data_IF_433170321723
#
_entry.id   IF_433170321723
#
_cell.length_a   1.000
_cell.length_b   1.000
_cell.length_c   1.000
_cell.angle_alpha   90.00
_cell.angle_beta   90.00
_cell.angle_gamma   90.00
#
_symmetry.space_group_name_H-M   'P 1'
#
loop_
_entity.id
_entity.type
_entity.pdbx_description
1 polymer ?
#
# COMPACT_ATOMS: atom_id res chain seq x y z
N UNK A 1 3.93 -35.10 -21.07
CA UNK A 1 3.90 -33.59 -20.53
C UNK A 1 4.78 -33.57 -19.44
N UNK A 2 5.33 -32.48 -18.95
CA UNK A 2 5.94 -32.96 -17.87
C UNK A 2 5.14 -32.10 -16.67
N UNK A 3 5.19 -32.67 -15.52
CA UNK A 3 4.73 -32.14 -14.26
C UNK A 3 4.87 -30.58 -13.92
N UNK A 4 5.81 -30.42 -14.02
CA UNK A 4 6.08 -28.90 -13.57
C UNK A 4 5.40 -27.82 -14.57
N UNK A 5 4.85 -28.47 -15.63
CA UNK A 5 4.37 -27.79 -16.92
C UNK A 5 2.84 -27.16 -16.49
N UNK A 6 2.05 -28.71 -16.52
CA UNK A 6 1.17 -29.12 -15.51
C UNK A 6 0.59 -28.16 -14.55
N UNK A 7 1.56 -27.90 -13.73
CA UNK A 7 1.04 -27.71 -12.36
C UNK A 7 0.66 -26.06 -12.69
N UNK A 8 1.75 -25.80 -13.33
CA UNK A 8 1.87 -24.17 -14.01
C UNK A 8 0.55 -23.61 -14.74
N UNK A 9 0.00 -24.55 -15.34
CA UNK A 9 -1.24 -24.20 -16.42
C UNK A 9 -2.37 -24.78 -15.54
N UNK A 10 -2.96 -25.44 -14.69
CA UNK A 10 -3.67 -25.37 -13.46
C UNK A 10 -3.64 -24.33 -12.30
N UNK A 11 -2.34 -24.20 -12.40
CA UNK A 11 -2.52 -22.94 -11.51
C UNK A 11 -2.79 -21.47 -12.28
N UNK A 12 -2.76 -21.42 -13.44
CA UNK A 12 -2.69 -20.36 -13.98
C UNK A 12 -4.81 -19.89 -14.08
N UNK A 13 -5.40 -21.90 -14.77
CA UNK A 13 -6.85 -21.87 -14.84
C UNK A 13 -7.45 -21.58 -13.68
N UNK A 14 -6.73 -22.03 -12.27
CA UNK A 14 -7.59 -21.44 -11.47
C UNK A 14 -7.99 -20.35 -10.53
N UNK A 15 -7.29 -19.31 -11.50
CA UNK A 15 -7.36 -17.81 -11.33
C UNK A 15 -8.67 -17.42 -12.20
N UNK A 16 -9.34 -18.06 -13.23
CA UNK A 16 -10.13 -17.87 -13.96
C UNK A 16 -11.33 -18.14 -13.47
N UNK A 17 -11.40 -18.91 -12.37
CA UNK A 17 -13.01 -19.54 -11.85
C UNK A 17 -13.26 -18.40 -10.60
N UNK A 18 -14.49 -17.40 -10.95
CA UNK A 18 -15.00 -16.70 -9.91
C UNK A 18 -15.83 -17.45 -8.70
N UNK A 19 -14.95 -17.32 -7.45
CA UNK A 19 -15.41 -18.15 -6.43
C UNK A 19 -14.81 -19.46 -5.25
N UNK A 20 -13.58 -19.40 -6.23
CA UNK A 20 -13.02 -21.05 -5.97
C UNK A 20 -11.17 -20.14 -5.33
N UNK A 21 -10.73 -18.70 -5.22
CA UNK A 21 -9.78 -18.61 -4.96
C UNK A 21 -9.78 -18.20 -3.24
N UNK A 22 -8.99 -19.33 -2.25
CA UNK A 22 -8.53 -19.03 -1.42
C UNK A 22 -7.97 -17.86 -1.50
N UNK A 23 -7.46 -16.46 -1.57
CA UNK A 23 -6.90 -15.35 -1.17
C UNK A 23 -6.11 -15.37 0.05
N UNK A 24 -4.97 -16.03 0.06
CA UNK A 24 -4.41 -16.13 0.75
C UNK A 24 -3.61 -15.07 1.13
N UNK A 25 -3.84 -14.07 2.33
CA UNK A 25 -2.60 -13.34 2.42
C UNK A 25 -1.75 -12.99 1.52
N UNK A 26 -1.36 -12.20 0.98
CA UNK A 26 -0.05 -12.40 -0.01
C UNK A 26 1.20 -12.43 0.36
N UNK A 27 1.53 -12.03 1.96
CA UNK A 27 2.42 -12.15 2.63
C UNK A 27 3.18 -11.42 2.49
N UNK A 28 2.89 -10.30 1.79
CA UNK A 28 3.20 -8.47 1.31
C UNK A 28 2.72 -7.98 2.92
N UNK A 29 3.68 -7.12 3.72
CA UNK A 29 3.60 -6.17 4.17
C UNK A 29 3.29 -6.36 5.28
N UNK A 30 4.11 -6.84 6.16
CA UNK A 30 4.12 -7.48 7.94
C UNK A 30 5.07 -6.08 8.57
N UNK A 31 5.75 -4.74 7.94
CA UNK A 31 6.53 -4.50 8.61
C UNK A 31 6.73 -2.98 8.23
N UNK A 32 6.72 -1.73 8.87
CA UNK A 32 6.71 -0.40 8.81
C UNK A 32 8.26 -0.27 7.78
N UNK A 33 9.35 -0.93 7.84
CA UNK A 33 9.99 -1.12 6.90
C UNK A 33 10.44 -1.30 5.58
N UNK A 34 9.19 -2.50 5.10
CA UNK A 34 9.12 -2.73 3.81
C UNK A 34 7.91 -1.68 3.23
N UNK A 35 7.31 -1.26 3.87
CA UNK A 35 6.24 0.01 3.30
C UNK A 35 6.73 1.17 3.58
N UNK A 36 7.95 1.66 3.74
CA UNK A 36 8.76 2.56 3.48
C UNK A 36 9.40 2.57 2.46
N UNK A 37 9.99 1.28 2.39
CA UNK A 37 11.01 1.20 1.11
C UNK A 37 9.88 0.63 -0.48
N UNK A 38 9.03 0.41 0.16
CA UNK A 38 8.11 0.27 -1.21
C UNK A 38 7.55 1.91 -1.60
N UNK A 39 7.21 2.71 -0.51
CA UNK A 39 6.34 4.25 -0.75
C UNK A 39 7.38 4.71 -1.58
N UNK A 40 8.64 4.67 -0.70
CA UNK A 40 9.81 5.90 -0.89
C UNK A 40 10.85 5.55 -2.20
N UNK A 41 10.73 4.09 -2.85
CA UNK A 41 11.43 3.70 -3.80
C UNK A 41 10.31 4.24 -5.05
N UNK A 42 9.35 4.27 -5.33
CA UNK A 42 8.39 4.40 -6.11
C UNK A 42 8.19 5.92 -6.08
N UNK A 43 8.05 6.91 -5.06
CA UNK A 43 8.09 8.09 -5.13
C UNK A 43 9.51 8.89 -5.59
N UNK A 44 10.74 8.19 -5.51
CA UNK A 44 11.97 8.12 -6.10
C UNK A 44 11.71 9.02 -7.38
N UNK A 45 11.69 7.47 -7.99
CA UNK A 45 11.52 6.94 -9.86
C UNK A 45 10.37 8.34 -10.21
N UNK A 46 9.50 8.66 -9.42
CA UNK A 46 8.13 9.50 -9.90
C UNK A 46 9.15 10.73 -9.88
N UNK A 47 9.94 11.17 -8.52
CA UNK A 47 10.46 12.40 -8.77
C UNK A 47 11.65 12.33 -9.93
N UNK A 48 12.71 11.48 -10.14
CA UNK A 48 13.66 11.69 -11.41
C UNK A 48 12.93 11.54 -12.53
N UNK A 49 11.85 11.44 -12.69
CA UNK A 49 10.62 11.16 -13.98
C UNK A 49 9.92 12.75 -13.62
N UNK A 50 10.11 13.54 -13.19
CA UNK A 50 9.52 15.13 -13.28
C UNK A 50 8.83 15.35 -12.82
N UNK A 51 7.86 14.38 -11.51
CA UNK A 51 7.01 14.53 -10.71
C UNK A 51 7.67 15.35 -9.61
N UNK A 52 6.91 16.54 -9.53
CA UNK A 52 7.76 17.59 -8.30
C UNK A 52 6.68 17.75 -6.82
N UNK A 53 5.46 17.17 -7.45
CA UNK A 53 4.32 17.70 -6.53
C UNK A 53 3.76 16.47 -5.85
N UNK A 54 3.82 16.50 -4.45
CA UNK A 54 2.93 15.37 -3.68
C UNK A 54 1.65 14.79 -4.00
N UNK A 55 1.40 14.25 -4.22
CA UNK A 55 -0.29 13.65 -4.40
C UNK A 55 -1.07 14.22 -3.45
N UNK A 56 -1.84 14.34 -3.80
CA UNK A 56 -3.21 15.04 -2.90
C UNK A 56 -3.74 13.51 -1.75
N UNK A 57 -4.16 12.66 -3.02
CA UNK A 57 -4.73 11.50 -2.16
C UNK A 57 -4.35 10.43 -3.49
N UNK A 58 -4.36 9.28 -2.01
CA UNK A 58 -3.84 8.00 -2.65
C UNK A 58 -4.98 6.99 -2.69
N UNK A 59 -5.00 5.73 -3.83
CA UNK A 59 -5.86 5.15 -3.24
C UNK A 59 -5.44 3.78 -3.45
N UNK A 60 -5.42 3.02 -2.39
CA UNK A 60 -4.82 1.47 -2.46
C UNK A 60 -5.87 0.34 -3.08
N UNK A 61 -5.95 -0.57 -3.79
CA UNK A 61 -6.88 -1.51 -4.17
C UNK A 61 -5.79 -2.60 -3.92
N UNK A 62 -6.83 -3.83 -2.95
CA UNK A 62 -5.80 -4.50 -2.37
C UNK A 62 -6.72 -5.84 -1.72
N UNK A 63 -6.54 -7.02 -1.28
CA UNK A 63 -6.80 -8.13 -0.48
C UNK A 63 -6.92 -7.71 1.09
N UNK A 64 -6.13 -6.15 1.38
CA UNK A 64 -5.97 -6.13 2.92
C UNK A 64 -4.88 -5.85 3.65
N UNK A 65 -4.08 -6.21 3.12
CA UNK A 65 -2.37 -6.67 3.74
C UNK A 65 -1.78 -5.42 3.97
N UNK A 66 -1.92 -4.74 2.79
CA UNK A 66 -0.85 -3.68 2.77
C UNK A 66 -0.85 -1.90 3.23
N UNK A 67 -1.59 -1.75 4.02
CA UNK A 67 -2.21 -0.67 4.19
C UNK A 67 -1.34 0.47 4.77
N UNK A 68 0.26 0.01 5.33
CA UNK A 68 0.95 0.42 5.49
C UNK A 68 1.74 1.47 4.20
N UNK A 69 2.01 0.91 3.23
CA UNK A 69 2.30 1.35 2.00
C UNK A 69 1.48 2.89 2.02
N UNK A 70 -0.14 2.77 1.71
CA UNK A 70 -0.52 4.11 2.53
C UNK A 70 -0.07 5.25 3.49
N UNK A 71 -0.17 4.32 4.70
CA UNK A 71 0.42 5.33 5.57
C UNK A 71 1.77 6.14 5.32
N UNK A 72 2.49 5.60 4.81
CA UNK A 72 3.91 6.34 4.51
C UNK A 72 3.43 6.99 3.24
N UNK A 73 2.31 6.94 2.41
CA UNK A 73 2.16 7.96 1.29
C UNK A 73 0.93 9.19 2.47
N UNK A 74 0.11 8.96 3.26
CA UNK A 74 -0.06 9.93 4.26
C UNK A 74 1.20 11.10 5.12
N UNK A 75 2.47 10.29 5.18
CA UNK A 75 3.59 10.55 6.24
C UNK A 75 4.28 11.51 5.28
N UNK A 76 4.06 11.18 3.77
CA UNK A 76 5.28 12.16 2.76
C UNK A 76 4.10 12.95 2.82
N UNK A 77 3.20 13.52 3.19
CA UNK A 77 2.45 14.56 2.55
C UNK A 77 0.87 14.76 1.67
N UNK A 78 0.44 13.39 1.80
CA UNK A 78 -0.96 13.02 1.10
C UNK A 78 -1.87 13.58 2.33
N UNK A 79 -3.40 13.97 1.99
CA UNK A 79 -3.97 14.55 2.41
C UNK A 79 -4.76 13.19 2.67
N UNK A 80 -5.43 12.09 2.05
CA UNK A 80 -6.43 11.46 1.52
C UNK A 80 -5.49 10.15 0.98
N UNK A 81 -6.14 9.20 1.54
CA UNK A 81 -5.70 7.87 1.78
C UNK A 81 -7.24 6.82 1.62
N UNK A 82 -7.22 6.57 0.30
CA UNK A 82 -8.67 5.52 0.49
C UNK A 82 -8.25 3.39 0.31
N UNK A 83 -8.54 2.91 1.29
CA UNK A 83 -8.35 1.36 1.32
C UNK A 83 -9.21 0.67 0.96
N UNK A 84 -9.20 0.05 -0.39
CA UNK A 84 -10.55 -0.63 -1.15
C UNK A 84 -10.12 -1.64 -0.74
N UNK A 85 -10.44 -2.78 0.24
CA UNK A 85 -10.32 -4.25 0.35
C UNK A 85 -11.21 -5.19 0.39
N UNK A 86 -11.04 -5.73 -0.39
CA UNK A 86 -11.78 -7.35 -0.80
C UNK A 86 -12.21 -7.91 0.39
N UNK A 87 -11.13 -8.04 1.40
CA UNK A 87 -11.37 -9.11 2.64
C UNK A 87 -10.80 -8.23 3.73
N UNK A 88 -11.40 -8.44 5.32
CA UNK A 88 -11.59 -7.93 6.04
C UNK A 88 -10.35 -8.61 6.80
N UNK A 89 -8.73 -8.24 6.41
CA UNK A 89 -7.63 -8.20 7.17
C UNK A 89 -7.12 -7.42 7.70
N UNK A 90 -7.87 -6.60 8.46
CA UNK A 90 -7.14 -5.22 9.14
C UNK A 90 -7.22 -5.85 10.74
N UNK A 91 -6.12 -6.28 10.95
CA UNK A 91 -5.05 -6.63 12.70
C UNK A 91 -4.98 -4.74 12.80
N UNK A 92 -5.63 -4.15 13.62
CA UNK A 92 -5.37 -2.71 14.24
C UNK A 92 -3.95 -2.57 15.03
N UNK A 93 -3.84 -3.25 15.77
CA UNK A 93 -2.47 -3.25 16.85
C UNK A 93 -1.07 -3.27 15.98
N UNK A 94 -1.50 -4.08 14.92
CA UNK A 94 0.14 -4.62 13.87
C UNK A 94 0.00 -3.09 12.95
N UNK A 95 -1.53 -2.51 12.61
CA UNK A 95 -1.17 -1.20 11.51
C UNK A 95 -1.08 -0.08 12.82
N UNK A 96 -1.22 0.12 14.39
CA UNK A 96 -0.71 1.39 15.09
C UNK A 96 0.86 0.77 15.01
N UNK A 97 0.96 0.12 15.28
CA UNK A 97 2.32 -0.58 15.51
C UNK A 97 2.80 -0.32 14.22
N UNK A 98 3.07 -0.42 13.12
CA UNK A 98 3.50 -0.09 11.80
C UNK A 98 3.69 1.75 11.57
N UNK A 99 2.49 2.10 12.34
CA UNK A 99 2.46 3.44 11.79
C UNK A 99 3.49 4.26 12.53
N UNK A 100 3.37 4.16 13.97
CA UNK A 100 3.94 4.48 14.89
C UNK A 100 5.78 3.90 14.66
N UNK A 101 5.87 3.01 13.85
CA UNK A 101 7.41 2.92 13.38
C UNK A 101 7.60 3.59 12.51
N UNK A 102 6.65 3.43 11.33
CA UNK A 102 6.57 4.91 9.95
C UNK A 102 6.95 5.92 10.64
N UNK A 103 6.29 6.78 11.33
CA UNK A 103 6.47 8.05 11.84
C UNK A 103 8.00 7.92 12.48
N UNK A 104 8.94 7.11 13.26
CA UNK A 104 10.26 7.21 13.53
C UNK A 104 11.12 7.04 12.14
N UNK A 105 10.59 6.29 11.39
CA UNK A 105 11.35 6.05 10.62
C UNK A 105 11.55 7.46 9.19
N UNK A 106 10.73 8.13 9.38
CA UNK A 106 10.42 9.17 8.21
C UNK A 106 10.89 10.35 9.29
N UNK A 107 10.95 10.48 10.33
CA UNK A 107 11.70 11.98 11.58
C UNK A 107 12.80 11.50 11.14
N UNK A 108 13.46 10.34 11.77
CA UNK A 108 14.69 10.40 11.68
C UNK A 108 15.72 10.25 10.35
N UNK A 109 14.91 10.54 9.30
CA UNK A 109 15.37 10.54 7.44
C UNK A 109 16.17 8.87 7.45
N UNK A 110 15.64 8.00 8.00
CA UNK A 110 16.30 6.98 7.83
C UNK A 110 16.43 6.39 6.30
N UNK A 111 17.82 5.47 6.53
CA UNK A 111 18.16 5.32 4.93
C UNK A 111 17.19 4.47 4.44
N UNK A 112 16.85 3.82 2.98
CA UNK A 112 15.84 3.04 2.48
C UNK A 112 16.82 1.76 3.06
N UNK A 113 15.81 0.32 3.08
CA UNK A 113 16.81 -0.74 2.93
C UNK A 113 17.06 -0.73 1.53
N UNK A 114 17.99 -1.51 1.45
CA UNK A 114 18.63 -1.80 -0.30
C UNK A 114 18.67 -2.94 -0.76
N UNK A 115 18.88 -3.79 -2.03
CA UNK A 115 18.59 -4.88 -2.45
C UNK A 115 19.15 -6.18 -2.11
N UNK A 116 20.26 -5.78 -0.97
CA UNK A 116 20.42 -6.90 -0.02
C UNK A 116 19.49 -7.22 1.05
N UNK A 117 18.86 -6.48 1.83
CA UNK A 117 18.01 -6.54 2.77
C UNK A 117 16.29 -6.74 1.90
N UNK A 118 16.21 -6.09 0.90
CA UNK A 118 14.51 -6.45 0.15
C UNK A 118 14.99 -6.93 -0.97
N UNK A 119 15.82 -7.87 -1.59
CA UNK A 119 16.14 -8.18 -3.27
C UNK A 119 14.82 -8.39 -3.93
N UNK A 120 13.97 -8.50 -3.36
CA UNK A 120 12.46 -8.69 -4.20
C UNK A 120 12.08 -7.35 -4.44
N UNK A 121 12.68 -6.38 -3.63
CA UNK A 121 11.91 -4.64 -3.62
C UNK A 121 12.41 -4.09 -5.15
N UNK A 122 11.21 -3.50 -5.83
CA UNK A 122 11.42 -2.66 -6.95
C UNK A 122 10.36 -1.54 -6.78
N UNK A 123 10.99 -0.58 -7.65
CA UNK A 123 12.07 -0.55 -7.98
C UNK A 123 13.29 -0.08 -7.59
N UNK A 124 14.41 -0.60 -8.37
CA UNK A 124 16.05 0.06 -8.13
C UNK A 124 15.96 1.24 -8.33
N UNK A 125 17.09 1.19 -7.15
CA UNK A 125 17.46 3.06 -6.81
C UNK A 125 18.90 3.29 -7.32
N UNK A 126 19.73 4.28 -7.70
CA UNK A 126 20.88 4.75 -7.70
C UNK A 126 21.54 4.81 -6.77
N UNK A 127 20.68 5.39 -5.39
CA UNK A 127 21.05 5.74 -4.14
C UNK A 127 19.32 5.27 -2.83
N UNK A 128 20.04 4.78 -1.98
CA UNK A 128 19.12 4.08 -0.96
C UNK A 128 19.45 5.15 0.53
N UNK A 129 19.93 6.43 0.26
CA UNK A 129 19.35 7.35 1.28
C UNK A 129 18.18 7.96 1.41
N UNK A 130 18.21 8.23 2.25
CA UNK A 130 16.66 9.19 2.67
C UNK A 130 16.54 10.48 1.18
N UNK A 131 15.31 10.36 0.95
CA UNK A 131 15.44 11.06 -0.79
C UNK A 131 14.65 12.67 0.05
N UNK A 132 15.86 13.19 0.34
CA UNK A 132 14.71 14.86 0.68
C UNK A 132 14.85 16.07 -0.04
N UNK A 133 15.65 15.41 -1.20
CA UNK A 133 15.37 16.29 -2.43
C UNK A 133 13.47 16.23 -3.10
N UNK A 134 13.08 15.32 -2.46
CA UNK A 134 11.42 15.14 -2.99
C UNK A 134 10.47 16.45 -1.64
N UNK A 135 11.06 16.53 -0.80
CA UNK A 135 10.72 17.00 -0.08
C UNK A 135 11.34 18.82 0.64
N UNK A 136 12.06 18.80 -0.04
CA UNK A 136 12.87 20.27 -0.12
C UNK A 136 11.84 21.66 0.20
N UNK A 137 11.27 21.67 -1.04
CA UNK A 137 9.57 22.54 -1.21
C UNK A 137 8.54 22.57 -0.22
N UNK A 138 8.69 21.18 0.61
CA UNK A 138 7.16 20.72 1.29
C UNK A 138 7.92 20.42 2.63
N UNK A 139 7.81 21.12 3.80
CA UNK A 139 8.21 21.09 4.95
C UNK A 139 7.77 19.65 5.44
N UNK A 140 8.78 18.59 5.30
CA UNK A 140 8.31 17.62 6.36
C UNK A 140 8.00 17.32 7.80
N UNK A 141 8.69 18.25 8.02
CA UNK A 141 8.35 18.69 9.59
C UNK A 141 6.65 19.43 9.51
N UNK A 142 6.43 19.91 9.14
CA UNK A 142 4.56 20.17 8.90
C UNK A 142 3.81 18.71 8.74
N UNK A 143 4.25 17.70 7.69
CA UNK A 143 3.78 16.66 7.24
C UNK A 143 3.59 15.69 8.87
N UNK A 144 4.74 16.15 9.41
CA UNK A 144 5.23 15.27 10.60
C UNK A 144 5.07 16.00 12.11
N UNK A 145 3.99 16.99 11.74
CA UNK A 145 3.58 17.41 12.82
C UNK A 145 2.70 16.51 14.04
N UNK A 146 3.03 17.11 15.39
CA UNK A 146 2.49 16.40 16.29
C UNK A 146 0.89 16.26 16.64
N UNK A 147 0.16 17.01 16.34
CA UNK A 147 -1.35 17.16 16.21
C UNK A 147 -1.62 16.84 15.15
N UNK A 148 -0.74 16.57 13.55
CA UNK A 148 -1.92 15.73 12.76
C UNK A 148 -1.24 14.48 12.82
N UNK A 149 0.03 13.65 13.26
CA UNK A 149 0.14 12.54 13.61
C UNK A 149 -0.47 11.87 14.76
N UNK A 150 -1.00 12.70 15.27
CA UNK A 150 -1.69 12.07 16.64
C UNK A 150 -3.34 12.11 15.94
N UNK A 151 -3.80 13.07 15.19
CA UNK A 151 -5.21 12.43 13.92
C UNK A 151 -5.09 11.48 13.26
N UNK A 152 -4.30 11.53 12.73
CA UNK A 152 -3.70 10.37 11.67
C UNK A 152 -3.97 8.86 12.73
N UNK A 153 -3.65 9.06 13.47
CA UNK A 153 -3.73 7.57 14.73
C UNK A 153 -4.59 7.67 15.37
N UNK A 154 -5.30 8.79 15.86
CA UNK A 154 -7.25 8.48 15.98
C UNK A 154 -7.96 7.96 14.66
N UNK A 155 -7.64 8.66 13.67
CA UNK A 155 -9.04 7.85 12.58
C UNK A 155 -8.50 6.60 12.83
N UNK A 156 -6.88 6.15 12.35
CA UNK A 156 -6.91 4.50 12.41
C UNK A 156 -7.27 3.70 13.32
N UNK A 157 -7.70 4.51 14.54
CA UNK A 157 -8.18 3.58 15.84
C UNK A 157 -10.20 3.99 15.56
N UNK A 158 -10.58 5.00 15.16
CA UNK A 158 -11.73 4.91 14.91
C UNK A 158 -12.26 4.29 13.93
N UNK A 159 -11.76 4.21 12.92
CA UNK A 159 -12.00 3.14 11.68
C UNK A 159 -12.55 1.87 12.75
N UNK A 160 -11.90 1.41 13.47
CA UNK A 160 -11.47 -0.01 14.86
C UNK A 160 -13.38 0.72 15.23
N UNK A 161 -13.79 1.36 15.59
CA UNK A 161 -14.63 1.65 16.53
C UNK A 161 -16.09 1.52 15.42
N UNK A 162 -15.96 2.61 14.56
CA UNK A 162 -16.97 2.45 13.46
C UNK A 162 -17.00 0.95 12.98
N UNK A 163 -15.99 -0.21 12.77
CA UNK A 163 -16.10 -1.30 12.49
C UNK A 163 -16.66 -2.19 13.32
N UNK A 164 -16.63 -1.96 14.48
CA UNK A 164 -17.52 -2.58 15.53
C UNK A 164 -19.00 -2.35 15.71
N UNK A 165 -19.16 -1.35 15.54
CA UNK A 165 -20.57 -0.54 14.98
C UNK A 165 -21.02 -1.07 13.90
N UNK A 166 -20.71 -1.75 12.65
CA UNK A 166 -20.87 -2.17 11.66
C UNK A 166 -21.10 -3.92 11.74
N UNK A 167 -19.97 -4.20 11.95
CA UNK A 167 -19.98 -5.67 12.34
C UNK A 167 -21.63 -6.29 12.84
N UNK A 168 -22.41 -5.06 13.96
CA UNK A 168 -23.86 -5.78 14.23
C UNK A 168 -24.64 -5.67 13.25
N UNK A 169 -24.26 -5.20 12.12
CA UNK A 169 -25.28 -5.04 10.85
C UNK A 169 -24.94 -5.28 9.41
N UNK A 170 -23.47 -5.68 9.48
CA UNK A 170 -23.21 -6.19 7.83
C UNK A 170 -23.51 -7.77 7.44
N UNK A 171 -24.99 -7.69 7.63
CA UNK A 171 -25.80 -8.63 6.44
C UNK A 171 -26.48 -7.85 5.20
N UNK A 172 -26.53 -6.89 5.29
CA UNK A 172 -27.13 -6.34 4.37
C UNK A 172 -26.50 -5.32 3.33
N UNK A 173 -25.33 -4.71 3.43
CA UNK A 173 -24.74 -3.92 2.71
C UNK A 173 -23.90 -4.59 1.64
N UNK A 174 -23.54 -5.54 1.43
CA UNK A 174 -22.81 -5.79 0.69
C UNK A 174 -23.42 -5.96 -1.18
N UNK A 175 -24.99 -6.92 -0.95
CA UNK A 175 -25.55 -6.69 -2.08
C UNK A 175 -26.00 -5.20 -2.75
N UNK A 176 -25.90 -4.45 -2.13
CA UNK A 176 -26.20 -3.14 -2.73
C UNK A 176 -25.44 -2.46 -3.48
N UNK A 177 -24.57 -2.48 -3.39
CA UNK A 177 -23.15 -1.74 -3.66
C UNK A 177 -22.51 -2.70 -5.67
N UNK A 178 -22.96 -4.00 -5.72
CA UNK A 178 -22.95 -4.25 -6.64
C UNK A 178 -23.51 -4.80 -8.12
N UNK A 179 -24.43 -3.52 -7.76
CA UNK A 179 -25.69 -3.30 -8.60
C UNK A 179 -25.34 -1.81 -9.85
N UNK A 180 -24.59 -1.23 -9.52
CA UNK A 180 -23.98 0.36 -10.12
C UNK A 180 -23.33 0.87 -10.45
N UNK A 181 -22.08 0.03 -10.89
CA UNK A 181 -20.43 0.11 -11.61
C UNK A 181 -20.32 -0.70 -11.99
N UNK A 182 -20.45 -0.70 -13.34
CA UNK A 182 -19.60 -1.54 -14.40
C UNK A 182 -17.98 -1.30 -14.70
N UNK A 183 -17.32 -2.26 -14.31
CA UNK A 183 -15.89 -2.46 -14.79
C UNK A 183 -15.06 -2.25 -15.19
N UNK A 184 -13.66 -1.52 -14.58
CA UNK A 184 -12.40 -1.14 -14.92
C UNK A 184 -11.60 -2.46 -14.42
N UNK A 185 -11.41 -3.73 -14.68
CA UNK A 185 -10.27 -4.87 -14.02
C UNK A 185 -9.41 -4.77 -15.31
N UNK A 186 -8.21 -4.68 -15.36
CA UNK A 186 -6.95 -5.18 -15.56
C UNK A 186 -5.58 -4.07 -15.94
N UNK A 187 -4.66 -4.69 -15.93
CA UNK A 187 -3.12 -4.04 -15.95
C UNK A 187 -2.39 -3.78 -14.49
N UNK A 188 -1.84 -4.89 -14.31
CA UNK A 188 -0.67 -4.89 -13.65
C UNK A 188 0.27 -5.95 -13.95
N UNK A 189 0.30 -7.12 -14.63
CA UNK A 189 1.54 -7.56 -15.64
C UNK A 189 1.72 -7.72 -16.77
N UNK A 190 0.88 -6.28 -17.98
CA UNK A 190 0.70 -6.01 -19.11
C UNK A 190 1.72 -4.75 -19.43
N UNK A 191 1.34 -3.52 -18.58
CA UNK A 191 2.09 -2.19 -18.61
C UNK A 191 3.55 -2.67 -18.72
N UNK A 192 4.82 -3.39 -18.35
CA UNK A 192 5.92 -3.20 -18.24
C UNK A 192 6.72 -3.94 -19.54
N UNK A 193 5.60 -4.53 -20.59
CA UNK A 193 5.64 -5.00 -21.63
C UNK A 193 5.75 -3.72 -22.86
N UNK A 194 5.44 -2.45 -22.55
CA UNK A 194 5.32 -2.07 -23.52
C UNK A 194 6.01 -0.48 -23.49
N UNK A 195 6.88 -0.71 -22.72
CA UNK A 195 8.02 0.88 -22.26
C UNK A 195 9.13 0.30 -22.66
N UNK A 196 9.62 -0.71 -23.97
CA UNK A 196 10.83 -0.73 -24.18
C UNK A 196 10.68 0.58 -25.52
N UNK A 197 10.91 1.66 -25.11
CA UNK A 197 10.97 2.26 -26.87
C UNK A 197 12.79 3.02 -25.91
#
# INVERSE_FOLDING_TARGET
>A
MNKKTIRKILGGFKSYVPGGVSIHGTGGTDSARYCYTIWLRHLSILYQNGFSKMFNTIAELGPGDSIGTGLAGLLSGSEKFYALDVIEHTDIKKNISIFDELVSLFANHSTLPDDNEFPRAVPRLDSYNFPSEIFVNNDLEKFLDKSRIKSLRNELIDIEKQKKLFSICVHGMILKLLKTTLWIWCFHKQFWSMLRI
#
